data_IF_346892637254
#
_entry.id   IF_346892637254
#
_cell.length_a   1.000
_cell.length_b   1.000
_cell.length_c   1.000
_cell.angle_alpha   90.00
_cell.angle_beta   90.00
_cell.angle_gamma   90.00
#
_symmetry.space_group_name_H-M   'P 1'
#
loop_
_entity.id
_entity.type
_entity.pdbx_description
1 polymer ?
#
# COMPACT_ATOMS: atom_id res chain seq x y z
N UNK A 1 -2.24 1.30 3.00
CA UNK A 1 -1.08 1.77 2.46
C UNK A 1 -0.93 0.94 1.05
N UNK A 2 -0.10 1.64 0.36
CA UNK A 2 0.35 1.46 -1.35
C UNK A 2 0.62 2.61 -1.91
N UNK A 3 1.47 1.93 -3.17
CA UNK A 3 2.22 2.92 -4.00
C UNK A 3 1.89 2.78 -5.43
N UNK A 4 1.97 1.16 -6.38
CA UNK A 4 1.48 1.22 -7.40
C UNK A 4 -0.23 1.97 -8.06
N UNK A 5 -0.41 1.44 -9.39
CA UNK A 5 -1.70 1.43 -10.14
C UNK A 5 -2.32 0.10 -8.97
N UNK A 6 -1.36 -1.01 -9.22
CA UNK A 6 -1.65 -2.12 -8.55
C UNK A 6 -2.48 -2.33 -7.56
N UNK A 7 -2.49 -1.20 -6.32
CA UNK A 7 -2.85 -1.03 -5.39
C UNK A 7 -4.17 0.06 -5.39
N UNK A 8 -4.47 0.69 -6.39
CA UNK A 8 -5.80 1.29 -6.87
C UNK A 8 -6.97 0.92 -6.40
N UNK A 9 -7.29 -0.64 -6.82
CA UNK A 9 -8.55 -0.81 -7.44
C UNK A 9 -8.87 -1.50 -6.45
N UNK A 10 -8.50 -1.83 -5.13
CA UNK A 10 -8.86 -2.30 -3.22
C UNK A 10 -9.12 -1.09 -2.94
N UNK A 11 -8.25 0.03 -3.33
CA UNK A 11 -8.28 1.53 -2.51
C UNK A 11 -9.72 2.21 -3.22
N UNK A 12 -10.14 1.77 -4.12
CA UNK A 12 -11.21 2.59 -4.82
C UNK A 12 -12.65 1.35 -4.31
N UNK A 13 -12.42 0.09 -4.24
CA UNK A 13 -13.63 -0.52 -3.82
C UNK A 13 -13.27 -0.70 -2.41
N UNK A 14 -12.54 -0.22 -1.71
CA UNK A 14 -13.08 -0.05 -0.25
C UNK A 14 -13.68 0.76 0.07
N UNK A 15 -13.49 2.21 -0.59
CA UNK A 15 -14.47 3.52 -0.98
C UNK A 15 -15.85 3.22 -0.73
N UNK A 16 -15.97 2.64 -2.50
CA UNK A 16 -17.16 2.38 -2.99
C UNK A 16 -18.07 1.79 -2.02
N UNK A 17 -17.59 0.27 -1.33
CA UNK A 17 -18.02 0.03 -0.19
C UNK A 17 -18.28 0.73 1.12
N UNK A 18 -18.24 1.79 1.33
CA UNK A 18 -18.83 2.87 2.25
C UNK A 18 -17.19 2.83 3.41
N UNK A 19 -16.46 2.04 3.27
CA UNK A 19 -15.17 1.82 4.13
C UNK A 19 -14.09 2.66 4.03
N UNK A 20 -14.18 3.50 3.69
CA UNK A 20 -13.22 4.71 3.04
C UNK A 20 -12.07 4.47 3.87
N UNK A 21 -10.51 4.97 3.80
CA UNK A 21 -9.93 4.53 5.10
C UNK A 21 -9.56 6.12 5.85
N UNK A 22 -9.44 6.08 7.28
CA UNK A 22 -9.26 6.87 7.64
C UNK A 22 -7.89 7.84 6.96
N UNK A 23 -6.93 6.86 6.49
CA UNK A 23 -5.73 7.61 5.75
C UNK A 23 -4.75 6.97 5.05
N UNK A 24 -4.70 7.62 4.13
CA UNK A 24 -3.45 7.02 3.10
C UNK A 24 -2.26 6.88 3.50
N UNK A 25 -1.39 6.04 3.33
CA UNK A 25 -0.03 5.80 3.55
C UNK A 25 0.50 5.59 2.22
N UNK A 26 1.37 6.47 1.45
CA UNK A 26 2.09 6.45 0.33
C UNK A 26 3.82 6.94 0.09
N UNK A 27 4.48 6.46 -0.54
CA UNK A 27 5.49 6.55 -0.94
C UNK A 27 6.00 8.32 -0.97
N UNK A 28 6.35 9.19 -1.00
CA UNK A 28 7.00 10.50 -1.23
C UNK A 28 6.88 10.99 -2.57
N UNK A 29 6.53 11.78 -3.00
CA UNK A 29 6.44 12.04 -5.00
C UNK A 29 8.28 12.48 -5.15
N UNK A 30 8.41 11.68 -5.97
CA UNK A 30 9.86 11.71 -6.67
C UNK A 30 10.01 11.99 -8.12
N UNK A 31 11.00 12.74 -8.80
CA UNK A 31 11.48 13.12 -9.79
C UNK A 31 11.83 11.59 -10.96
N UNK A 32 11.00 11.35 -11.37
CA UNK A 32 10.33 10.01 -12.64
C UNK A 32 10.74 10.27 -13.76
N UNK A 33 11.26 9.11 -14.43
CA UNK A 33 10.99 9.04 -16.61
C UNK A 33 12.18 10.46 -16.59
N UNK A 34 11.66 10.56 -18.40
CA UNK A 34 12.51 11.28 -18.94
C UNK A 34 12.13 12.60 -18.34
N UNK A 35 13.30 13.48 -18.18
CA UNK A 35 13.04 14.64 -17.91
C UNK A 35 12.49 14.93 -16.12
N UNK A 36 12.85 14.03 -15.50
CA UNK A 36 12.71 14.39 -13.91
C UNK A 36 11.96 14.84 -13.53
N UNK A 37 10.25 15.10 -14.24
CA UNK A 37 8.93 15.63 -13.69
C UNK A 37 8.57 14.98 -12.06
N UNK A 38 8.41 15.62 -11.23
CA UNK A 38 7.69 15.09 -10.23
C UNK A 38 6.70 14.00 -10.19
N UNK A 39 6.59 13.34 -9.95
CA UNK A 39 5.35 12.16 -9.93
C UNK A 39 4.98 11.76 -8.76
N UNK A 40 3.92 11.84 -8.76
CA UNK A 40 2.86 11.73 -7.73
C UNK A 40 2.63 9.96 -7.93
N UNK A 41 2.41 9.41 -6.79
CA UNK A 41 1.92 7.51 -6.52
C UNK A 41 0.77 7.47 -7.15
N UNK A 42 0.24 6.47 -8.08
CA UNK A 42 -1.36 6.23 -8.29
C UNK A 42 -2.26 6.22 -7.40
N UNK A 43 -1.50 6.17 -5.62
CA UNK A 43 -2.70 5.56 -4.90
C UNK A 43 -2.35 7.13 -4.37
N UNK A 44 -1.58 8.17 -3.89
CA UNK A 44 -1.86 9.52 -4.21
C UNK A 44 -3.18 10.01 -4.72
N UNK A 45 -2.96 9.85 -6.19
CA UNK A 45 -3.94 10.54 -7.07
C UNK A 45 -5.66 9.91 -6.70
N UNK A 46 -5.38 8.47 -6.44
CA UNK A 46 -6.95 7.96 -6.19
C UNK A 46 -7.19 8.53 -4.70
N UNK A 47 -6.22 8.84 -3.57
CA UNK A 47 -6.73 8.89 -2.29
C UNK A 47 -7.28 10.75 -2.16
N UNK A 48 -6.55 11.53 -3.12
CA UNK A 48 -6.92 12.45 -3.28
C UNK A 48 -8.10 12.92 -4.14
N UNK A 49 -8.31 12.05 -5.15
CA UNK A 49 -9.95 12.09 -5.50
C UNK A 49 -11.13 11.77 -4.38
N UNK A 50 -10.99 10.88 -3.89
CA UNK A 50 -11.60 10.23 -2.59
C UNK A 50 -11.62 11.55 -2.12
N UNK A 51 -11.01 12.56 -1.41
CA UNK A 51 -10.70 13.44 -0.39
C UNK A 51 -10.15 12.95 1.10
N UNK A 52 -8.91 11.95 0.79
CA UNK A 52 -8.75 10.83 1.96
C UNK A 52 -7.01 11.84 2.35
N UNK A 53 -7.41 11.56 3.79
CA UNK A 53 -5.79 12.41 3.89
C UNK A 53 -4.97 11.61 3.35
N UNK A 54 -4.03 12.36 2.89
CA UNK A 54 -2.00 11.23 2.05
C UNK A 54 -1.28 11.41 2.94
N UNK A 55 -0.72 10.53 3.95
CA UNK A 55 0.52 10.55 4.90
C UNK A 55 2.16 10.09 3.90
N UNK A 56 3.22 10.47 3.19
CA UNK A 56 3.95 10.40 2.60
C UNK A 56 5.19 10.64 3.49
N UNK A 57 5.63 9.48 4.26
CA UNK A 57 7.42 9.57 5.11
C UNK A 57 7.89 9.41 4.71
N UNK A 58 9.21 10.14 4.66
CA UNK A 58 10.47 9.90 4.52
C UNK A 58 10.87 8.10 4.52
N UNK A 59 10.68 7.96 5.89
CA UNK A 59 10.96 6.66 6.51
C UNK A 59 9.69 6.55 7.72
N UNK A 60 9.40 4.81 7.44
CA UNK A 60 8.74 4.24 8.53
C UNK A 60 9.06 4.95 9.53
N UNK A 61 10.13 4.72 10.13
CA UNK A 61 10.74 5.00 11.56
C UNK A 61 10.98 5.91 11.79
N UNK A 62 10.35 7.37 11.11
CA UNK A 62 10.34 8.57 11.75
C UNK A 62 9.45 8.84 12.54
N UNK A 63 10.19 8.95 13.87
CA UNK A 63 9.41 9.55 15.29
C UNK A 63 7.72 10.37 14.66
N UNK A 64 8.08 11.05 13.98
CA UNK A 64 6.60 12.06 14.06
C UNK A 64 5.64 11.28 13.06
N UNK A 65 6.19 10.77 12.35
CA UNK A 65 5.52 9.84 11.33
C UNK A 65 4.71 8.83 11.85
N UNK A 66 5.08 8.37 13.26
CA UNK A 66 4.99 6.85 14.09
C UNK A 66 3.86 7.91 14.69
N UNK A 67 4.11 8.84 15.55
CA UNK A 67 3.13 9.61 16.48
C UNK A 67 1.66 10.10 16.03
N UNK A 68 1.53 10.45 14.55
CA UNK A 68 0.64 10.68 13.50
C UNK A 68 0.05 9.57 13.31
N UNK A 69 0.91 8.37 12.98
CA UNK A 69 0.03 6.96 12.60
C UNK A 69 -0.67 6.81 14.06
N UNK A 70 -0.39 6.74 15.44
CA UNK A 70 -0.75 6.33 16.52
C UNK A 70 -1.54 7.20 16.57
N UNK A 71 -1.76 8.48 16.79
CA UNK A 71 -2.93 9.59 17.13
C UNK A 71 -4.09 9.13 16.46
N UNK A 72 -3.97 8.72 14.37
CA UNK A 72 -5.09 7.83 13.93
C UNK A 72 -6.00 6.58 14.72
N UNK A 73 -5.61 5.93 15.77
CA UNK A 73 -6.03 4.76 16.15
C UNK A 73 -6.37 3.90 15.45
N UNK A 74 -5.68 3.61 14.17
CA UNK A 74 -6.32 2.59 12.86
C UNK A 74 -6.79 1.04 13.81
N UNK A 75 -7.79 0.42 13.09
CA UNK A 75 -8.26 -0.69 13.48
C UNK A 75 -7.59 -1.75 13.00
N UNK A 76 -7.18 -1.50 11.26
CA UNK A 76 -6.60 -2.74 10.77
C UNK A 76 -5.73 -1.42 9.79
N UNK A 77 -4.72 -2.33 9.09
CA UNK A 77 -3.63 -1.85 8.28
C UNK A 77 -3.64 -2.64 7.12
N UNK A 78 -4.52 -2.12 6.22
CA UNK A 78 -5.11 -2.95 4.79
C UNK A 78 -3.25 -2.43 3.45
N UNK A 79 -2.32 -3.43 3.63
CA UNK A 79 -1.33 -3.44 2.76
C UNK A 79 -0.94 -3.95 1.63
N UNK A 80 -0.86 -2.96 0.66
CA UNK A 80 -0.79 -3.32 -1.31
C UNK A 80 0.37 -2.93 -1.77
N UNK A 81 0.92 -3.61 -2.18
CA UNK A 81 2.09 -3.40 -2.99
C UNK A 81 3.22 -2.41 -2.29
N UNK A 82 3.58 -2.30 -0.86
CA UNK A 82 3.85 -1.28 -0.02
C UNK A 82 5.40 -2.01 0.39
N UNK A 83 6.27 -0.90 0.98
CA UNK A 83 7.52 -1.30 1.82
C UNK A 83 7.15 -2.01 2.79
N UNK A 84 8.23 -2.63 3.42
CA UNK A 84 8.67 -3.14 4.25
C UNK A 84 8.03 -2.52 5.44
N UNK A 85 7.07 -2.97 6.93
CA UNK A 85 6.58 -2.24 7.65
C UNK A 85 7.75 -2.58 8.77
N UNK A 86 8.12 -1.71 9.37
CA UNK A 86 8.99 -2.10 11.04
C UNK A 86 7.70 -2.51 12.07
N UNK A 87 7.99 -3.00 12.95
CA UNK A 87 7.47 -3.66 13.92
C UNK A 87 6.44 -2.44 14.77
N UNK A 88 7.36 -0.77 14.85
CA UNK A 88 6.39 -0.40 15.39
C UNK A 88 5.52 0.46 14.81
N UNK A 89 5.22 0.27 13.22
CA UNK A 89 3.94 0.10 12.48
C UNK A 89 3.05 -0.72 12.16
N UNK A 90 3.09 -1.81 12.00
CA UNK A 90 2.51 -2.73 12.27
C UNK A 90 2.12 -3.70 13.47
N UNK A 91 2.27 -2.81 14.64
CA UNK A 91 1.33 -3.04 15.98
C UNK A 91 1.07 -1.84 16.06
N UNK A 92 0.73 -0.72 15.30
CA UNK A 92 -0.24 0.20 15.83
C UNK A 92 -1.33 -0.18 15.31
N UNK A 93 -2.17 -0.81 14.97
CA UNK A 93 -3.59 -1.65 14.58
C UNK A 93 -3.74 -2.48 15.49
N UNK A 94 -4.87 -2.26 15.66
CA UNK A 94 -5.39 -2.98 16.80
C UNK A 94 -5.79 -4.59 16.30
N UNK A 95 -6.05 -4.81 15.13
CA UNK A 95 -6.50 -5.74 14.54
C UNK A 95 -5.19 -6.23 13.54
N UNK A 96 -4.05 -5.59 13.46
CA UNK A 96 -3.16 -5.88 12.92
C UNK A 96 -2.89 -5.48 11.37
N UNK A 97 -1.89 -6.13 10.58
CA UNK A 97 -1.95 -5.25 9.60
C UNK A 97 -2.21 -6.59 8.20
N UNK A 98 -2.55 -6.65 7.33
CA UNK A 98 -3.09 -7.32 6.14
C UNK A 98 -2.57 -6.90 5.06
N UNK A 99 -2.04 -8.04 4.07
CA UNK A 99 -1.79 -7.47 2.81
C UNK A 99 -1.85 -8.72 1.82
N UNK A 100 -2.47 -7.41 1.10
CA UNK A 100 -2.57 -8.55 -0.61
C UNK A 100 -1.45 -8.55 -1.45
N UNK A 101 -1.02 -9.90 -1.39
CA UNK A 101 -0.18 -10.49 -1.76
C UNK A 101 -0.80 -11.02 -3.81
N UNK A 102 -0.14 -10.46 -4.56
CA UNK A 102 -0.03 -10.61 -5.75
C UNK A 102 0.10 -12.26 -6.29
N UNK A 103 0.02 -13.52 -5.74
CA UNK A 103 0.04 -14.80 -6.01
C UNK A 103 -0.95 -15.42 -4.76
N UNK A 104 -1.14 -17.28 -5.18
CA UNK A 104 -1.47 -17.65 -4.32
C UNK A 104 -0.39 -18.16 -3.32
N UNK A 105 -0.39 -18.02 -1.96
CA UNK A 105 1.02 -18.21 -1.17
C UNK A 105 0.39 -19.95 -0.82
N UNK A 106 1.46 -20.45 -0.69
CA UNK A 106 2.58 -19.62 0.07
C UNK A 106 3.80 -20.09 -1.48
N UNK A 107 3.19 -19.70 -2.83
CA UNK A 107 3.84 -19.66 -4.09
C UNK A 107 4.12 -18.16 -4.17
N UNK A 108 5.18 -18.41 -4.95
CA UNK A 108 5.90 -16.89 -5.23
C UNK A 108 5.76 -15.55 -3.97
N UNK A 109 6.07 -15.88 -2.63
CA UNK A 109 6.36 -14.46 -2.04
C UNK A 109 7.75 -14.07 -2.58
N UNK A 110 7.24 -12.65 -2.40
CA UNK A 110 8.53 -11.74 -2.44
C UNK A 110 8.53 -10.80 -3.33
N UNK A 111 9.11 -10.13 -4.21
CA UNK A 111 8.68 -8.79 -4.54
C UNK A 111 8.06 -8.36 -6.33
N UNK A 112 8.12 -9.83 -6.85
CA UNK A 112 7.92 -9.86 -8.21
C UNK A 112 6.73 -10.98 -8.65
N UNK A 113 5.56 -11.38 -8.17
CA UNK A 113 4.48 -13.08 -7.77
C UNK A 113 4.26 -12.88 -9.48
N UNK A 114 3.84 -11.29 -9.80
CA UNK A 114 2.94 -11.66 -10.97
C UNK A 114 3.80 -12.10 -12.23
N UNK A 115 4.83 -11.36 -12.64
CA UNK A 115 6.05 -11.87 -13.55
C UNK A 115 6.59 -13.03 -13.51
N UNK A 116 6.94 -13.94 -12.07
CA UNK A 116 7.61 -15.14 -11.69
C UNK A 116 6.61 -15.92 -12.34
N UNK A 117 5.17 -16.19 -11.78
CA UNK A 117 4.15 -16.90 -12.63
C UNK A 117 4.25 -16.85 -14.18
N UNK A 118 4.16 -15.99 -14.63
CA UNK A 118 4.15 -15.86 -16.10
C UNK A 118 5.62 -16.49 -16.82
N UNK A 119 6.92 -16.13 -16.07
CA UNK A 119 8.06 -16.75 -16.25
C UNK A 119 7.92 -18.16 -16.21
N UNK A 120 7.70 -19.08 -15.24
CA UNK A 120 7.30 -20.14 -15.03
C UNK A 120 6.24 -20.73 -16.02
N UNK A 121 5.47 -20.17 -16.41
CA UNK A 121 4.50 -20.51 -17.46
C UNK A 121 3.17 -21.17 -17.19
N UNK A 122 2.85 -20.94 -15.46
CA UNK A 122 1.40 -21.18 -14.75
C UNK A 122 -0.26 -20.86 -15.02
N UNK A 123 -0.56 -21.70 -15.50
CA UNK A 123 -2.23 -21.64 -15.82
C UNK A 123 -2.71 -20.98 -14.99
N UNK A 124 -2.57 -20.82 -13.94
CA UNK A 124 -3.42 -20.27 -12.96
C UNK A 124 -2.24 -19.61 -11.72
N UNK A 125 -3.25 -18.48 -11.11
CA UNK A 125 -2.50 -17.26 -9.98
C UNK A 125 -3.61 -17.06 -9.62
N UNK A 126 -3.26 -16.04 -8.60
CA UNK A 126 -4.40 -15.34 -7.84
C UNK A 126 -4.26 -14.51 -6.98
N UNK A 127 -4.43 -14.23 -6.46
CA UNK A 127 -4.35 -13.55 -4.75
C UNK A 127 -4.16 -14.16 -3.50
N UNK A 128 -3.79 -13.73 -2.70
CA UNK A 128 -4.27 -14.12 -0.88
C UNK A 128 -3.57 -12.57 -0.28
N UNK A 129 -4.57 -12.96 1.26
CA UNK A 129 -4.65 -11.62 2.18
C UNK A 129 -4.43 -12.45 3.37
#
# INVERSE_FOLDING_TARGET
MGTPDFAVPSLDALVDDGLAPIAVVTVPDKPAGRGRKLRESAVKKAAVRHGIPVLQPESLKDPAFQHELEALQPDILAVVAFRILPREVYETARLGAFNLHGSLLPAYRGAAPINRAIMDGVTETGVTT
#
